data_IF_344498168241
#
_entry.id   IF_344498168241
#
_cell.length_a   1.000
_cell.length_b   1.000
_cell.length_c   1.000
_cell.angle_alpha   90.00
_cell.angle_beta   90.00
_cell.angle_gamma   90.00
#
_symmetry.space_group_name_H-M   'P 1'
#
loop_
_entity.id
_entity.type
_entity.pdbx_description
1 polymer ?
#
# COMPACT_ATOMS: atom_id res chain seq x y z
N UNK A 1 -8.70 15.71 35.21
CA UNK A 1 -7.85 14.22 35.07
C UNK A 1 -8.79 13.73 33.74
N UNK A 2 -10.22 14.01 33.80
CA UNK A 2 -10.60 13.23 32.51
C UNK A 2 -10.52 14.12 31.18
N UNK A 3 -9.82 15.07 31.64
CA UNK A 3 -9.49 16.47 30.34
C UNK A 3 -8.29 15.98 29.74
N UNK A 4 -7.74 14.97 30.82
CA UNK A 4 -6.33 14.48 29.98
C UNK A 4 -6.38 13.81 28.82
N UNK A 5 -7.35 12.94 28.48
CA UNK A 5 -7.77 11.95 27.56
C UNK A 5 -8.12 12.46 26.30
N UNK A 6 -8.38 13.96 26.83
CA UNK A 6 -8.54 14.75 25.24
C UNK A 6 -7.78 15.02 24.75
N UNK A 7 -6.89 15.38 25.70
CA UNK A 7 -5.33 16.05 24.98
C UNK A 7 -4.98 15.02 24.33
N UNK A 8 -5.14 13.36 24.66
CA UNK A 8 -4.18 12.38 24.19
C UNK A 8 -5.42 12.47 22.93
N UNK A 9 -6.35 12.50 22.38
CA UNK A 9 -6.94 12.30 21.33
C UNK A 9 -6.34 13.59 20.34
N UNK A 10 -6.36 14.01 20.76
CA UNK A 10 -5.78 15.58 20.05
C UNK A 10 -4.37 14.94 19.58
N UNK A 11 -3.64 15.08 19.62
CA UNK A 11 -2.23 14.36 19.63
C UNK A 11 -2.41 13.21 18.81
N UNK A 12 -3.63 12.28 18.71
CA UNK A 12 -3.52 10.84 17.78
C UNK A 12 -4.67 12.02 16.65
N UNK A 13 -4.97 12.95 16.48
CA UNK A 13 -5.08 13.82 15.34
C UNK A 13 -3.73 14.08 14.28
N UNK A 14 -2.78 14.38 15.40
CA UNK A 14 -1.48 14.98 14.76
C UNK A 14 -0.83 13.55 13.76
N UNK A 15 -1.24 13.01 14.13
CA UNK A 15 -0.57 11.47 13.78
C UNK A 15 -0.83 11.38 12.01
N UNK A 16 -2.06 12.37 11.72
CA UNK A 16 -2.63 12.25 10.27
C UNK A 16 -1.54 13.14 9.51
N UNK A 17 -0.87 13.53 10.01
CA UNK A 17 0.29 14.70 8.90
C UNK A 17 0.32 14.01 7.76
N UNK A 18 0.39 15.36 7.04
CA UNK A 18 0.89 14.80 5.60
C UNK A 18 2.19 14.23 5.39
N UNK A 19 3.19 13.82 6.43
CA UNK A 19 4.14 13.25 5.98
C UNK A 19 3.41 11.70 6.02
N UNK A 20 2.76 11.73 7.00
CA UNK A 20 2.11 9.93 6.85
C UNK A 20 1.59 9.23 5.91
N UNK A 21 0.95 10.73 5.49
CA UNK A 21 0.32 10.26 3.78
C UNK A 21 1.43 9.98 3.04
N UNK A 22 2.30 10.63 2.77
CA UNK A 22 3.14 10.65 1.95
C UNK A 22 4.14 9.49 1.69
N UNK A 23 4.42 8.62 3.39
CA UNK A 23 4.54 7.48 3.32
C UNK A 23 3.56 6.24 2.67
N UNK A 24 2.62 6.66 2.42
CA UNK A 24 1.67 5.21 2.48
C UNK A 24 1.71 4.70 1.21
N UNK A 25 1.87 5.49 -0.39
CA UNK A 25 2.45 4.77 -1.25
C UNK A 25 3.66 3.41 -1.23
N UNK A 26 4.41 3.79 -0.95
CA UNK A 26 5.38 2.61 -0.76
C UNK A 26 5.18 1.85 0.50
N UNK A 27 4.44 2.13 1.17
CA UNK A 27 4.06 1.44 2.18
C UNK A 27 2.78 0.20 1.84
N UNK A 28 2.19 0.18 1.37
CA UNK A 28 1.03 0.04 0.44
C UNK A 28 1.77 -1.25 -0.55
N UNK A 29 2.66 -0.70 -1.23
CA UNK A 29 3.12 -1.24 -2.30
C UNK A 29 4.09 -2.12 -1.91
N UNK A 30 4.97 -2.20 -0.89
CA UNK A 30 5.27 -3.36 0.19
C UNK A 30 5.06 -3.65 0.76
N UNK A 31 4.03 -4.01 1.02
CA UNK A 31 2.46 -5.10 2.15
C UNK A 31 1.75 -5.81 1.11
N UNK A 32 1.89 -5.38 -0.20
CA UNK A 32 1.08 -6.08 -1.50
C UNK A 32 2.39 -6.67 -2.12
N UNK A 33 3.36 -6.41 -2.09
CA UNK A 33 4.21 -7.54 -2.59
C UNK A 33 4.78 -8.36 -1.68
N UNK A 34 4.65 -8.10 -0.15
CA UNK A 34 4.81 -9.22 0.59
C UNK A 34 3.72 -10.61 0.39
N UNK A 35 2.30 -9.94 0.68
CA UNK A 35 1.73 -10.72 0.39
C UNK A 35 1.30 -11.79 -1.10
N UNK A 36 1.33 -11.33 -2.09
CA UNK A 36 2.04 -11.75 -3.71
C UNK A 36 3.14 -12.71 -3.04
N UNK A 37 3.85 -12.48 -2.69
CA UNK A 37 4.73 -13.49 -2.10
C UNK A 37 4.79 -14.73 -1.53
N UNK A 38 4.06 -14.15 0.14
CA UNK A 38 3.26 -15.19 0.59
C UNK A 38 2.61 -16.19 -0.03
N UNK A 39 1.71 -16.27 -0.88
CA UNK A 39 0.65 -16.40 -1.43
C UNK A 39 1.02 -17.18 -2.26
N UNK A 40 2.49 -16.93 -3.23
CA UNK A 40 3.09 -18.15 -4.07
C UNK A 40 3.84 -18.91 -3.31
N UNK A 41 4.05 -18.66 -1.97
CA UNK A 41 5.21 -19.81 -1.20
C UNK A 41 3.85 -20.56 -0.60
N UNK A 42 2.97 -20.14 -0.33
CA UNK A 42 1.80 -21.05 0.29
C UNK A 42 0.76 -21.83 -1.00
N UNK A 43 1.27 -21.36 -1.98
CA UNK A 43 0.24 -22.05 -3.03
C UNK A 43 -0.66 -21.59 -3.99
N UNK A 44 -0.93 -20.86 -3.33
CA UNK A 44 -2.68 -19.82 -3.55
C UNK A 44 -2.27 -18.93 -4.98
N UNK A 45 -0.87 -18.82 -5.46
CA UNK A 45 -0.93 -18.10 -6.55
C UNK A 45 0.34 -18.50 -7.13
N UNK A 46 0.00 -18.83 -8.74
CA UNK A 46 1.41 -19.88 -9.46
C UNK A 46 2.29 -19.00 -9.67
N UNK A 47 3.78 -18.87 -9.95
CA UNK A 47 4.80 -18.23 -10.41
C UNK A 47 4.52 -17.39 -11.45
N UNK A 48 3.91 -17.50 -12.39
CA UNK A 48 3.55 -17.15 -13.67
C UNK A 48 2.67 -16.00 -13.61
N UNK A 49 1.45 -16.24 -12.51
CA UNK A 49 1.19 -14.86 -12.10
C UNK A 49 1.55 -13.92 -11.05
N UNK A 50 2.18 -14.53 -10.08
CA UNK A 50 3.30 -13.15 -9.46
C UNK A 50 4.23 -12.59 -10.29
N UNK A 51 4.66 -13.47 -11.19
CA UNK A 51 5.78 -12.55 -11.99
C UNK A 51 4.68 -11.31 -12.57
N UNK A 52 3.72 -11.70 -13.09
CA UNK A 52 2.67 -10.60 -14.17
C UNK A 52 2.21 -9.48 -12.78
N UNK A 53 2.36 -10.01 -12.09
CA UNK A 53 1.80 -8.70 -10.72
C UNK A 53 2.87 -8.19 -10.07
N UNK A 54 3.90 -8.16 -10.39
CA UNK A 54 5.28 -7.42 -9.59
C UNK A 54 5.34 -7.02 -10.83
N UNK A 55 5.34 -7.06 -12.23
CA UNK A 55 5.73 -6.26 -12.94
C UNK A 55 4.76 -5.03 -13.05
N UNK A 56 4.02 -5.39 -12.91
CA UNK A 56 2.50 -4.38 -12.75
C UNK A 56 2.98 -3.36 -11.35
N UNK A 57 3.27 -4.06 -10.14
CA UNK A 57 3.36 -3.37 -8.90
C UNK A 57 4.68 -2.38 -9.49
N UNK A 58 5.96 -2.87 -10.35
CA UNK A 58 7.24 -2.41 -10.61
C UNK A 58 6.65 -1.28 -10.84
N UNK A 59 5.76 -1.07 -11.83
CA UNK A 59 5.51 0.45 -12.67
C UNK A 59 4.61 1.38 -11.57
N UNK A 60 3.75 1.00 -10.59
CA UNK A 60 3.34 1.42 -10.20
C UNK A 60 3.83 2.18 -8.78
N UNK A 61 5.43 1.74 -8.60
CA UNK A 61 6.77 2.01 -7.59
C UNK A 61 7.15 3.03 -8.70
N UNK A 62 7.39 2.89 -9.54
CA UNK A 62 7.94 4.16 -10.26
C UNK A 62 7.16 5.00 -10.22
N UNK A 63 5.90 5.06 -10.19
CA UNK A 63 4.81 6.47 -10.31
C UNK A 63 5.14 7.04 -9.32
N UNK A 64 4.49 6.22 -7.70
CA UNK A 64 4.62 6.73 -6.54
C UNK A 64 6.07 7.23 -6.35
N UNK A 65 7.53 6.93 -6.85
CA UNK A 65 8.99 7.62 -6.65
C UNK A 65 8.59 9.11 -7.39
N UNK A 66 8.18 8.99 -8.61
CA UNK A 66 8.65 9.95 -9.52
C UNK A 66 7.09 11.03 -10.01
N UNK A 67 5.96 10.36 -9.57
CA UNK A 67 4.49 10.94 -10.23
C UNK A 67 3.82 11.98 -8.42
N UNK A 68 2.84 11.34 -8.40
CA UNK A 68 1.68 11.35 -7.69
C UNK A 68 1.24 10.67 -7.02
N UNK A 69 1.00 10.57 -5.58
CA UNK A 69 0.26 9.57 -4.67
C UNK A 69 -0.87 8.73 -5.11
N UNK A 70 -1.45 10.00 -5.58
CA UNK A 70 -3.05 9.99 -5.97
C UNK A 70 -3.11 8.57 -7.05
N UNK A 71 -2.12 8.66 -8.16
CA UNK A 71 -2.08 8.31 -9.47
C UNK A 71 -1.21 6.77 -8.81
N UNK A 72 -0.58 7.14 -7.82
CA UNK A 72 -0.07 5.28 -8.12
C UNK A 72 -0.57 4.34 -6.89
N UNK A 73 -1.74 5.27 -6.26
CA UNK A 73 -2.39 4.42 -5.11
C UNK A 73 -3.94 3.71 -5.90
N UNK A 74 -4.19 4.44 -7.18
CA UNK A 74 -5.46 4.06 -8.06
C UNK A 74 -4.57 2.83 -9.07
N UNK A 75 -3.39 3.03 -9.35
CA UNK A 75 -2.85 1.95 -10.22
C UNK A 75 -2.89 0.76 -9.21
N UNK A 76 -2.41 0.97 -7.91
CA UNK A 76 -1.92 -0.11 -7.26
C UNK A 76 -3.45 -0.76 -7.12
N UNK A 77 -4.81 -0.12 -6.94
CA UNK A 77 -5.92 -0.70 -6.58
C UNK A 77 -6.38 -1.66 -7.39
N UNK A 78 -6.39 -0.92 -8.91
CA UNK A 78 -6.66 -0.98 -10.36
C UNK A 78 -5.41 -2.94 -10.67
N UNK A 79 -4.49 -2.61 -10.20
CA UNK A 79 -4.19 -3.80 -9.95
C UNK A 79 -4.54 -5.03 -9.31
N UNK A 80 -4.78 -4.94 -8.04
CA UNK A 80 -5.40 -5.56 -7.09
C UNK A 80 -6.79 -5.69 -7.47
N UNK A 81 -7.67 -5.26 -8.06
CA UNK A 81 -9.12 -5.67 -8.92
C UNK A 81 -8.74 -6.54 -9.49
N UNK A 82 -7.81 -6.51 -10.66
CA UNK A 82 -7.65 -7.38 -11.75
C UNK A 82 -7.40 -9.15 -10.81
N UNK A 83 -6.39 -8.80 -10.01
CA UNK A 83 -6.13 -10.00 -9.83
C UNK A 83 -6.35 -10.43 -8.67
N UNK A 84 -7.95 -9.86 -8.16
CA UNK A 84 -8.49 -10.61 -7.21
C UNK A 84 -8.65 -10.51 -5.74
N UNK A 85 -7.73 -9.16 -5.45
CA UNK A 85 -6.70 -8.70 -4.33
C UNK A 85 -8.12 -7.59 -3.68
N UNK A 86 -9.22 -7.46 -4.33
CA UNK A 86 -9.86 -6.19 -4.19
C UNK A 86 -11.37 -6.73 -3.87
#
# INVERSE_FOLDING_TARGET
>A
MRNGSRALLIATLLALSPAAALADCNDYISNFRNTIDRDMKAGKLNKGTHDQISEEVDRVDRVCRTDWQYRAMKALLSTQERYGYR
#
